data_IF_676931379922
#
_entry.id   IF_676931379922
#
_cell.length_a   1.000
_cell.length_b   1.000
_cell.length_c   1.000
_cell.angle_alpha   90.00
_cell.angle_beta   90.00
_cell.angle_gamma   90.00
#
_symmetry.space_group_name_H-M   'P 1'
#
loop_
_entity.id
_entity.type
_entity.pdbx_description
1 polymer ?
#
# COMPACT_ATOMS: atom_id res chain seq x y z
N UNK A 1 33.84 -10.86 -7.54
CA UNK A 1 32.75 -10.88 -6.63
C UNK A 1 31.66 -12.53 -7.34
N UNK A 2 31.25 -13.20 -6.90
CA UNK A 2 30.52 -14.40 -7.16
C UNK A 2 28.60 -13.87 -7.12
N UNK A 3 28.21 -13.38 -8.46
CA UNK A 3 26.99 -13.34 -8.67
C UNK A 3 25.81 -13.79 -7.71
N UNK A 4 25.00 -13.31 -7.35
CA UNK A 4 24.48 -14.31 -6.48
C UNK A 4 23.47 -15.54 -7.31
N UNK A 5 23.80 -16.37 -7.38
CA UNK A 5 23.25 -18.11 -8.01
C UNK A 5 21.56 -18.08 -7.75
N UNK A 6 21.03 -17.81 -6.67
CA UNK A 6 19.97 -18.24 -6.38
C UNK A 6 18.68 -16.78 -6.64
N UNK A 7 19.40 -15.52 -6.63
CA UNK A 7 18.69 -13.89 -7.00
C UNK A 7 17.25 -14.29 -7.74
N UNK A 8 17.09 -15.07 -8.32
CA UNK A 8 15.63 -15.76 -9.36
C UNK A 8 15.00 -16.09 -8.24
N UNK A 9 15.44 -17.04 -7.26
CA UNK A 9 14.52 -17.67 -6.34
C UNK A 9 13.79 -16.74 -4.82
N UNK A 10 14.94 -15.88 -4.95
CA UNK A 10 15.24 -15.22 -4.06
C UNK A 10 14.25 -13.66 -4.75
N UNK A 11 13.99 -13.44 -5.70
CA UNK A 11 13.07 -11.94 -5.83
C UNK A 11 11.59 -12.92 -6.14
N UNK A 12 11.78 -14.18 -6.45
CA UNK A 12 10.26 -14.56 -6.46
C UNK A 12 9.39 -15.05 -5.26
N UNK A 13 10.31 -15.38 -3.93
CA UNK A 13 10.38 -15.18 -2.77
C UNK A 13 9.33 -14.02 -2.19
N UNK A 14 10.23 -12.65 -2.86
CA UNK A 14 9.98 -11.27 -2.26
C UNK A 14 8.66 -10.80 -2.51
N UNK A 15 8.29 -10.92 -3.75
CA UNK A 15 6.93 -10.54 -4.68
C UNK A 15 6.01 -11.24 -4.84
N UNK A 16 6.53 -12.45 -4.54
CA UNK A 16 5.15 -13.67 -4.95
C UNK A 16 3.86 -13.47 -4.60
N UNK A 17 3.78 -12.47 -3.27
CA UNK A 17 1.84 -12.19 -3.23
C UNK A 17 1.33 -11.08 -3.85
N UNK A 18 2.87 -9.91 -3.83
CA UNK A 18 1.88 -8.79 -4.42
C UNK A 18 2.03 -9.04 -6.14
N UNK A 19 2.94 -10.10 -6.73
CA UNK A 19 2.92 -10.54 -8.22
C UNK A 19 1.71 -11.07 -8.28
N UNK A 20 1.34 -12.14 -7.48
CA UNK A 20 0.00 -12.59 -8.19
C UNK A 20 -1.22 -12.07 -7.61
N UNK A 21 -1.78 -11.08 -7.07
CA UNK A 21 -2.02 -10.21 -6.87
C UNK A 21 -2.23 -8.60 -8.02
N UNK A 22 -1.21 -8.80 -7.94
CA UNK A 22 -0.94 -7.75 -9.28
C UNK A 22 -1.23 -7.97 -10.88
N UNK A 23 -0.57 -9.70 -11.11
CA UNK A 23 -0.94 -10.49 -12.25
C UNK A 23 -2.84 -10.56 -12.49
N UNK A 24 -3.37 -10.95 -11.17
CA UNK A 24 -4.27 -11.01 -11.38
C UNK A 24 -4.99 -10.04 -11.80
N UNK A 25 -4.33 -8.56 -11.81
CA UNK A 25 -5.22 -7.29 -11.85
C UNK A 25 -4.87 -6.70 -13.52
N UNK A 26 -3.82 -7.40 -14.09
CA UNK A 26 -3.13 -7.41 -15.62
C UNK A 26 -2.57 -5.96 -15.05
N UNK A 27 -1.88 -5.60 -13.82
CA UNK A 27 -1.11 -4.24 -13.91
C UNK A 27 0.96 -4.81 -13.69
N UNK A 28 0.84 -5.98 -13.05
CA UNK A 28 1.87 -6.77 -12.79
C UNK A 28 3.27 -6.74 -14.33
N UNK A 29 3.97 -5.54 -13.75
CA UNK A 29 4.81 -5.89 -15.60
C UNK A 29 5.54 -6.86 -15.64
N UNK A 30 5.16 -7.28 -17.06
CA UNK A 30 5.77 -8.66 -17.89
C UNK A 30 7.50 -8.30 -17.84
N UNK A 31 7.69 -9.33 -17.92
CA UNK A 31 9.12 -9.67 -17.98
C UNK A 31 9.66 -9.22 -19.48
N UNK A 32 10.43 -8.66 -20.22
CA UNK A 32 10.79 -8.34 -21.60
C UNK A 32 10.97 -9.38 -22.55
N UNK A 33 11.99 -10.79 -21.94
CA UNK A 33 11.34 -11.91 -23.02
C UNK A 33 10.10 -12.47 -23.07
N UNK A 34 9.22 -12.01 -22.45
CA UNK A 34 8.06 -12.64 -22.95
C UNK A 34 7.06 -11.72 -23.87
N UNK A 35 7.42 -11.57 -24.77
CA UNK A 35 6.41 -10.39 -25.75
C UNK A 35 5.67 -11.31 -26.79
N UNK A 36 4.89 -12.16 -26.33
CA UNK A 36 3.77 -12.95 -27.26
C UNK A 36 2.93 -11.88 -27.55
N UNK A 37 2.06 -11.70 -28.74
CA UNK A 37 0.62 -10.72 -28.62
C UNK A 37 -0.04 -11.06 -27.91
N UNK A 38 -0.47 -12.75 -27.54
CA UNK A 38 -1.21 -13.37 -26.74
C UNK A 38 -1.25 -12.58 -25.29
N UNK A 39 -0.42 -12.77 -24.58
CA UNK A 39 -0.09 -12.19 -23.54
C UNK A 39 -0.43 -11.10 -23.16
N UNK A 40 0.05 -10.03 -24.42
CA UNK A 40 -0.48 -8.39 -24.23
C UNK A 40 -1.74 -8.03 -24.37
N UNK A 41 -2.77 -9.04 -25.09
CA UNK A 41 -4.24 -9.13 -25.57
C UNK A 41 -4.63 -9.41 -24.25
N UNK A 42 -4.09 -10.70 -23.75
CA UNK A 42 -4.70 -11.01 -22.12
C UNK A 42 -4.21 -9.49 -21.21
N UNK A 43 -3.50 -9.10 -21.09
CA UNK A 43 -2.98 -7.88 -19.72
C UNK A 43 -3.84 -7.23 -19.68
N UNK A 44 -4.32 -6.35 -21.36
CA UNK A 44 -5.35 -5.23 -21.55
C UNK A 44 -6.73 -5.64 -21.07
N UNK A 45 -6.94 -6.84 -21.52
CA UNK A 45 -8.15 -7.46 -21.38
C UNK A 45 -8.89 -7.15 -19.62
N UNK A 46 -7.57 -7.85 -18.82
CA UNK A 46 -7.67 -8.17 -17.71
C UNK A 46 -8.23 -6.70 -17.16
N UNK A 47 -7.18 -6.09 -17.31
CA UNK A 47 -7.09 -3.91 -17.42
C UNK A 47 -9.20 -3.99 -17.37
N UNK A 48 -9.17 -3.97 -18.98
CA UNK A 48 -10.32 -3.47 -19.44
C UNK A 48 -11.82 -4.29 -18.12
N UNK A 49 -11.70 -5.73 -18.15
CA UNK A 49 -12.48 -6.46 -16.92
C UNK A 49 -12.45 -5.60 -15.69
N UNK A 50 -11.46 -5.35 -14.96
CA UNK A 50 -11.24 -5.00 -13.54
C UNK A 50 -11.82 -3.42 -13.73
N UNK A 51 -11.55 -2.86 -15.03
CA UNK A 51 -12.08 -0.92 -14.42
C UNK A 51 -13.96 -1.49 -15.21
N UNK A 52 -14.18 -2.12 -15.47
CA UNK A 52 -15.62 -2.78 -15.87
C UNK A 52 -16.28 -3.00 -14.45
N UNK A 53 -15.61 -3.59 -13.62
CA UNK A 53 -16.06 -4.37 -12.35
C UNK A 53 -15.98 -2.90 -11.01
N UNK A 54 -15.11 -2.47 -11.52
CA UNK A 54 -15.41 -0.60 -10.33
C UNK A 54 -16.11 -0.34 -10.98
N UNK A 55 -16.28 -0.07 -12.35
CA UNK A 55 -17.47 1.15 -12.36
C UNK A 55 -18.90 1.09 -12.62
N UNK A 56 -19.26 -0.73 -12.68
CA UNK A 56 -20.40 -0.99 -12.59
C UNK A 56 -20.85 -1.30 -10.75
N UNK A 57 -20.31 -0.87 -10.33
CA UNK A 57 -20.38 -0.46 -8.36
C UNK A 57 -20.44 0.80 -8.11
N UNK A 58 -19.84 1.44 -9.02
CA UNK A 58 -19.35 3.15 -8.45
C UNK A 58 -20.72 3.90 -9.37
N UNK A 59 -21.21 3.65 -10.41
CA UNK A 59 -21.96 4.37 -11.07
C UNK A 59 -23.22 4.07 -11.07
N UNK A 60 -23.96 3.11 -10.35
CA UNK A 60 -25.33 2.66 -9.55
C UNK A 60 -25.59 3.27 -8.17
N UNK A 61 -24.37 3.04 -7.53
CA UNK A 61 -24.50 3.56 -6.07
C UNK A 61 -24.33 5.13 -6.01
N UNK A 62 -23.55 5.91 -7.17
CA UNK A 62 -23.45 7.02 -7.18
C UNK A 62 -24.80 7.71 -7.29
N UNK A 63 -25.00 7.25 -8.58
CA UNK A 63 -27.03 7.36 -8.55
C UNK A 63 -27.58 6.87 -8.02
N UNK A 64 -27.59 6.05 -6.94
CA UNK A 64 -28.06 5.56 -5.82
C UNK A 64 -27.76 6.86 -4.53
N UNK A 65 -27.02 7.27 -4.50
CA UNK A 65 -26.80 8.62 -3.53
C UNK A 65 -27.51 9.82 -3.76
N UNK A 66 -27.29 10.18 -5.42
CA UNK A 66 -27.94 11.22 -5.93
C UNK A 66 -30.05 11.31 -5.55
N UNK A 67 -30.24 9.96 -5.92
CA UNK A 67 -32.00 10.13 -5.98
C UNK A 67 -32.26 9.95 -4.78
N UNK A 68 -31.82 9.17 -4.09
CA UNK A 68 -32.20 8.79 -2.65
C UNK A 68 -32.56 10.26 -1.68
N UNK A 69 -33.76 10.66 -0.62
CA UNK A 69 -33.62 12.01 0.05
C UNK A 69 -33.51 11.77 0.96
N UNK A 70 -33.25 10.33 1.49
CA UNK A 70 -32.84 10.45 3.34
C UNK A 70 -31.42 10.66 3.39
N UNK A 71 -31.37 11.58 4.16
CA UNK A 71 -29.91 12.23 4.62
C UNK A 71 -29.09 10.91 5.57
N UNK A 72 -29.73 10.44 6.41
CA UNK A 72 -29.11 9.18 7.17
C UNK A 72 -28.57 8.20 6.02
N UNK A 73 -29.53 7.70 5.11
CA UNK A 73 -29.10 6.43 4.48
C UNK A 73 -27.93 7.36 3.63
N UNK A 74 -28.17 8.14 3.04
CA UNK A 74 -26.95 9.47 2.20
C UNK A 74 -25.68 8.71 3.12
N UNK A 75 -25.41 8.96 4.54
CA UNK A 75 -24.52 9.26 5.04
C UNK A 75 -23.60 7.36 4.88
N UNK A 76 -24.67 6.34 5.23
CA UNK A 76 -24.08 5.13 5.22
C UNK A 76 -23.91 4.55 3.78
N UNK A 77 -24.37 5.47 3.29
CA UNK A 77 -23.43 4.36 1.75
C UNK A 77 -22.47 5.57 1.03
N UNK A 78 -21.93 6.83 1.59
CA UNK A 78 -20.77 7.68 1.30
C UNK A 78 -19.75 6.98 1.76
N UNK A 79 -19.21 6.01 2.56
CA UNK A 79 -18.18 5.09 2.31
C UNK A 79 -17.94 4.36 1.36
N UNK A 80 -18.71 3.32 1.01
CA UNK A 80 -18.59 2.90 0.06
C UNK A 80 -18.39 3.81 -1.48
N UNK A 81 -19.00 4.49 -1.12
CA UNK A 81 -18.72 5.70 -2.86
C UNK A 81 -17.07 6.19 -2.76
N UNK A 82 -16.76 6.86 -1.65
CA UNK A 82 -15.25 6.94 -1.33
C UNK A 82 -14.06 6.15 -1.54
N UNK A 83 -14.51 4.77 -0.72
CA UNK A 83 -13.82 3.49 -1.19
C UNK A 83 -13.72 3.19 -2.85
N UNK A 84 -14.81 2.99 -3.53
CA UNK A 84 -14.87 2.88 -4.50
C UNK A 84 -14.13 4.10 -5.54
N UNK A 85 -14.04 5.09 -5.33
CA UNK A 85 -13.57 6.14 -6.11
C UNK A 85 -11.57 6.26 -5.49
N UNK A 86 -11.51 5.59 -4.50
CA UNK A 86 -9.95 5.82 -4.24
C UNK A 86 -9.84 4.19 -4.99
N UNK A 87 -10.74 3.26 -5.07
CA UNK A 87 -9.81 2.17 -5.82
C UNK A 87 -9.59 2.61 -7.08
N UNK A 88 -10.68 3.28 -7.85
CA UNK A 88 -10.70 3.42 -9.56
C UNK A 88 -9.43 4.29 -9.67
N UNK A 89 -9.05 5.12 -8.65
CA UNK A 89 -7.93 6.40 -8.78
C UNK A 89 -6.47 5.43 -8.57
N UNK A 90 -6.52 4.49 -7.34
CA UNK A 90 -5.62 3.75 -7.08
C UNK A 90 -5.18 2.85 -8.53
N UNK A 91 -6.09 2.52 -8.71
CA UNK A 91 -6.57 1.74 -10.52
C UNK A 91 -5.39 2.66 -11.69
N UNK A 92 -6.24 3.41 -11.38
CA UNK A 92 -5.56 4.33 -13.01
C UNK A 92 -3.92 4.78 -12.70
N UNK A 93 -3.43 5.24 -11.40
CA UNK A 93 -2.09 5.00 -11.11
C UNK A 93 -1.52 4.41 -11.35
N UNK A 94 -1.76 2.76 -10.95
CA UNK A 94 -1.28 1.87 -10.80
C UNK A 94 -0.56 1.17 -12.78
N UNK A 95 -2.12 1.71 -13.00
CA UNK A 95 -1.82 1.78 -14.72
C UNK A 95 -0.72 2.49 -15.52
N UNK A 96 -1.07 3.79 -15.02
CA UNK A 96 -0.40 4.46 -15.98
C UNK A 96 1.21 4.79 -15.27
N UNK A 97 1.42 4.54 -13.97
CA UNK A 97 2.80 4.74 -13.49
C UNK A 97 3.60 3.18 -13.68
N UNK A 98 2.90 2.03 -14.55
CA UNK A 98 3.71 1.11 -14.72
C UNK A 98 4.77 0.93 -14.99
N UNK A 99 5.02 2.01 -15.86
CA UNK A 99 6.81 1.64 -16.00
C UNK A 99 7.87 2.20 -14.96
N UNK A 100 7.33 2.77 -14.10
CA UNK A 100 8.39 3.60 -12.73
C UNK A 100 8.30 2.03 -12.30
N UNK A 101 6.90 1.55 -11.92
CA UNK A 101 7.25 0.03 -10.85
C UNK A 101 7.86 -0.91 -11.87
N UNK A 102 7.96 -0.87 -12.93
CA UNK A 102 8.80 -1.92 -13.30
C UNK A 102 10.56 -1.06 -13.21
N UNK A 103 10.95 -0.38 -13.49
CA UNK A 103 12.02 0.60 -13.17
C UNK A 103 12.58 0.25 -11.42
N UNK A 104 11.65 0.40 -10.77
CA UNK A 104 11.90 -0.04 -9.39
C UNK A 104 12.18 -1.60 -8.94
N UNK A 105 11.41 -2.16 -9.65
CA UNK A 105 11.31 -3.72 -9.71
C UNK A 105 12.69 -4.55 -10.51
N UNK A 106 13.43 -3.90 -11.62
CA UNK A 106 14.47 -3.69 -12.28
C UNK A 106 15.73 -3.51 -11.49
N UNK A 107 15.35 -2.21 -10.57
CA UNK A 107 16.10 -2.16 -9.48
C UNK A 107 16.84 -2.89 -8.98
N UNK A 108 15.83 -3.46 -7.59
CA UNK A 108 15.74 -3.99 -6.62
C UNK A 108 16.19 -5.70 -7.53
N UNK A 109 16.03 -5.96 -8.22
CA UNK A 109 15.94 -7.38 -9.29
C UNK A 109 17.80 -7.28 -9.59
N UNK A 110 18.15 -5.84 -9.85
CA UNK A 110 19.42 -6.19 -10.22
C UNK A 110 20.63 -6.29 -9.01
N UNK A 111 19.92 -5.45 -7.88
CA UNK A 111 20.88 -5.41 -6.49
C UNK A 111 21.07 -6.98 -6.34
N UNK A 112 19.43 -7.70 -6.00
CA UNK A 112 19.73 -9.14 -5.63
C UNK A 112 20.74 -10.23 -6.60
N UNK A 113 20.92 -9.77 -7.74
CA UNK A 113 21.65 -10.63 -8.86
C UNK A 113 23.70 -10.00 -7.85
N UNK A 114 23.63 -8.95 -7.81
CA UNK A 114 24.78 -8.98 -7.39
C UNK A 114 25.53 -8.94 -6.10
N UNK A 115 24.31 -9.12 -5.49
CA UNK A 115 24.49 -9.01 -3.81
C UNK A 115 25.32 -10.67 -3.42
N UNK A 116 26.08 -10.33 -2.19
CA UNK A 116 27.33 -11.05 -1.87
C UNK A 116 26.61 -11.88 -0.78
N UNK A 117 27.06 -12.52 -0.35
CA UNK A 117 26.12 -13.54 0.78
C UNK A 117 25.33 -12.52 1.91
N UNK A 118 26.57 -11.93 2.36
CA UNK A 118 26.26 -11.20 3.45
C UNK A 118 25.16 -10.18 3.42
N UNK A 119 25.45 -9.31 2.22
CA UNK A 119 24.51 -8.31 1.63
C UNK A 119 23.26 -9.26 1.56
N UNK A 120 23.59 -10.54 1.05
CA UNK A 120 21.96 -11.27 0.73
C UNK A 120 21.49 -11.14 1.59
N UNK A 121 22.24 -11.85 3.13
CA UNK A 121 21.20 -12.49 4.44
C UNK A 121 20.19 -10.54 5.03
N UNK A 122 21.00 -9.19 4.80
CA UNK A 122 20.77 -8.75 4.90
C UNK A 122 19.36 -7.74 4.38
N UNK A 123 19.60 -8.76 3.08
CA UNK A 123 17.98 -8.25 2.54
C UNK A 123 17.23 -8.99 2.50
N UNK A 124 17.28 -10.37 2.94
CA UNK A 124 16.59 -11.45 3.28
C UNK A 124 15.68 -11.37 4.30
N UNK A 125 16.22 -10.47 5.26
CA UNK A 125 15.68 -10.19 6.68
C UNK A 125 14.59 -9.14 6.55
N UNK A 126 15.13 -7.76 6.07
CA UNK A 126 14.37 -6.78 5.81
C UNK A 126 13.11 -7.24 4.70
N UNK A 127 13.89 -8.20 4.00
CA UNK A 127 12.37 -8.51 2.96
C UNK A 127 11.21 -9.37 3.72
N UNK A 128 11.04 -10.45 4.71
CA UNK A 128 10.62 -10.97 5.50
C UNK A 128 9.69 -10.13 6.61
N UNK A 129 10.31 -8.87 6.90
CA UNK A 129 9.28 -7.71 7.45
C UNK A 129 8.46 -7.42 6.27
N UNK A 130 8.61 -7.10 5.42
CA UNK A 130 7.99 -6.86 4.13
C UNK A 130 6.50 -7.69 4.00
N UNK A 131 7.25 -9.03 3.63
CA UNK A 131 6.50 -10.31 3.35
C UNK A 131 5.45 -10.30 4.43
N UNK A 132 5.74 -10.16 5.73
CA UNK A 132 4.54 -10.08 7.19
C UNK A 132 3.75 -8.93 6.69
N UNK A 133 3.92 -7.95 6.35
CA UNK A 133 3.17 -6.40 6.05
C UNK A 133 2.06 -6.93 5.34
N UNK A 134 2.52 -7.17 4.48
CA UNK A 134 1.61 -7.70 3.23
C UNK A 134 0.75 -8.58 3.25
N UNK A 135 1.00 -10.04 4.23
CA UNK A 135 0.26 -10.85 4.91
C UNK A 135 -0.76 -10.42 5.68
N UNK A 136 -0.71 -9.18 6.56
CA UNK A 136 -1.41 -8.81 7.29
C UNK A 136 -2.05 -7.99 6.61
N UNK A 137 -2.06 -7.21 5.59
CA UNK A 137 -2.89 -5.98 5.05
C UNK A 137 -4.01 -6.80 4.32
N UNK A 138 -3.40 -8.15 3.74
CA UNK A 138 -4.56 -9.11 3.08
C UNK A 138 -5.13 -9.52 3.90
N UNK A 139 -4.71 -10.34 5.01
CA UNK A 139 -5.88 -11.26 5.82
C UNK A 139 -6.85 -10.06 6.59
N UNK A 140 -6.44 -8.15 6.98
CA UNK A 140 -7.60 -7.72 7.59
C UNK A 140 -8.71 -7.30 6.03
N UNK A 141 -8.06 -6.76 5.13
CA UNK A 141 -8.69 -6.50 3.73
C UNK A 141 -9.88 -7.59 3.50
N UNK A 142 -9.07 -8.36 3.03
CA UNK A 142 -10.03 -9.64 2.84
C UNK A 142 -11.02 -10.23 3.77
N UNK A 143 -10.76 -10.14 4.98
CA UNK A 143 -11.87 -10.63 5.71
C UNK A 143 -12.72 -9.26 6.33
N UNK A 144 -12.39 -7.85 6.07
CA UNK A 144 -13.42 -7.03 6.08
C UNK A 144 -14.33 -7.04 4.99
N UNK A 145 -13.62 -7.17 3.64
CA UNK A 145 -14.53 -7.43 2.40
C UNK A 145 -15.48 -8.74 2.83
N UNK A 146 -15.29 -9.18 3.86
CA UNK A 146 -16.16 -10.82 3.76
C UNK A 146 -17.17 -10.70 4.50
N UNK A 147 -16.82 -9.54 5.34
CA UNK A 147 -18.02 -9.22 6.21
C UNK A 147 -18.99 -8.18 5.52
N UNK A 148 -18.56 -7.16 5.34
CA UNK A 148 -19.40 -6.24 5.31
C UNK A 148 -19.73 -6.93 3.54
N UNK A 149 -19.37 -7.24 2.57
CA UNK A 149 -20.16 -7.76 1.30
C UNK A 149 -21.12 -9.42 1.40
N UNK A 150 -20.44 -9.88 2.23
CA UNK A 150 -20.91 -11.22 2.44
C UNK A 150 -22.17 -11.67 3.33
N UNK A 151 -21.20 -11.50 4.54
CA UNK A 151 -22.30 -11.64 6.11
C UNK A 151 -23.20 -10.81 6.25
N UNK A 152 -23.17 -9.82 6.10
CA UNK A 152 -24.01 -8.50 6.27
C UNK A 152 -25.32 -8.80 5.76
N UNK A 153 -24.78 -8.68 4.16
CA UNK A 153 -26.23 -9.09 3.49
C UNK A 153 -27.37 -9.86 4.22
N UNK A 154 -26.37 -11.33 3.92
CA UNK A 154 -27.34 -12.55 4.42
C UNK A 154 -27.78 -12.39 5.70
N UNK A 155 -27.09 -11.97 6.58
CA UNK A 155 -27.34 -11.95 7.84
C UNK A 155 -28.89 -10.77 7.82
N UNK A 156 -28.80 -9.90 7.10
CA UNK A 156 -30.29 -9.28 7.34
C UNK A 156 -31.36 -9.29 6.53
N UNK A 157 -31.18 -11.36 6.02
CA UNK A 157 -32.38 -11.59 5.25
C UNK A 157 -33.34 -11.12 4.30
N UNK A 158 -34.47 -11.65 3.96
CA UNK A 158 -35.30 -10.94 3.25
C UNK A 158 -36.24 -9.79 4.30
N UNK A 159 -36.01 -8.81 3.67
CA UNK A 159 -36.70 -7.43 4.24
C UNK A 159 -38.06 -7.41 3.97
N UNK A 160 -39.04 -7.97 4.55
CA UNK A 160 -40.52 -7.07 4.12
C UNK A 160 -40.95 -5.89 4.17
N UNK A 161 -40.97 -4.81 2.98
CA UNK A 161 -41.31 -3.42 3.23
C UNK A 161 -43.23 -3.27 3.79
N UNK A 162 -43.63 -2.42 4.25
CA UNK A 162 -44.79 -2.31 5.16
C UNK A 162 -46.01 -2.58 3.55
N UNK A 163 -45.82 -2.76 2.53
CA UNK A 163 -46.40 -2.90 1.18
C UNK A 163 -46.22 -4.00 0.04
N UNK A 164 -45.88 -5.25 1.88
CA UNK A 164 -45.77 -6.55 1.09
C UNK A 164 -44.97 -6.86 0.61
N UNK A 165 -43.83 -5.75 -0.39
CA UNK A 165 -43.13 -6.40 -1.02
C UNK A 165 -41.83 -6.74 -0.68
N UNK A 166 -41.07 -7.94 -0.68
CA UNK A 166 -40.10 -8.35 -0.17
C UNK A 166 -38.64 -8.46 -1.16
N UNK A 167 -37.84 -7.17 -0.07
CA UNK A 167 -36.42 -6.99 -0.54
C UNK A 167 -35.54 -7.90 -0.20
N UNK A 168 -34.62 -7.47 -0.91
CA UNK A 168 -33.19 -8.79 -1.19
C UNK A 168 -32.28 -7.48 -0.76
N UNK A 169 -31.63 -7.37 0.39
CA UNK A 169 -30.79 -5.91 0.29
C UNK A 169 -29.33 -7.06 -0.39
N UNK A 170 -28.71 -5.47 -1.28
CA UNK A 170 -27.61 -5.97 -1.95
C UNK A 170 -26.12 -5.97 -1.28
N UNK A 171 -25.39 -5.98 -1.59
CA UNK A 171 -24.05 -5.93 -0.54
C UNK A 171 -23.78 -4.61 -0.60
N UNK A 172 -23.78 -3.48 -1.65
CA UNK A 172 -23.89 -1.90 -1.97
C UNK A 172 -24.86 -1.80 -2.58
N UNK A 173 -26.21 -1.17 -2.14
CA UNK A 173 -27.32 -0.23 -2.35
C UNK A 173 -26.68 0.53 -3.74
N UNK A 174 -27.39 0.44 -4.78
CA UNK A 174 -27.71 0.99 -6.27
C UNK A 174 -28.82 1.54 -6.74
N UNK A 175 -28.74 2.36 -7.68
CA UNK A 175 -29.96 2.47 -8.52
C UNK A 175 -29.36 2.25 -9.98
N UNK A 176 -30.43 1.45 -10.35
CA UNK A 176 -30.27 0.74 -11.85
C UNK A 176 -31.81 0.80 -12.59
N UNK A 177 -31.28 1.61 -13.67
CA UNK A 177 -32.91 1.87 -14.41
C UNK A 177 -33.46 1.37 -15.01
N UNK A 178 -32.83 -0.24 -15.88
CA UNK A 178 -33.50 -1.07 -16.78
C UNK A 178 -33.47 -2.22 -15.93
N UNK A 179 -33.07 -2.80 -14.65
CA UNK A 179 -33.00 -3.70 -14.26
C UNK A 179 -33.74 -4.04 -13.04
N UNK A 180 -34.71 -4.82 -12.89
CA UNK A 180 -35.44 -5.30 -11.97
C UNK A 180 -34.54 -6.31 -10.90
N UNK A 181 -33.78 -5.38 -9.62
CA UNK A 181 -32.73 -6.24 -9.08
C UNK A 181 -33.01 -6.99 -8.30
N UNK A 182 -34.72 -7.20 -7.50
CA UNK A 182 -35.32 -7.88 -6.53
C UNK A 182 -35.98 -9.22 -7.71
N UNK A 183 -35.69 -9.46 -8.78
CA UNK A 183 -36.37 -11.00 -9.46
C UNK A 183 -35.11 -11.57 -9.82
N UNK A 184 -35.15 -12.72 -9.65
CA UNK A 184 -34.34 -13.90 -10.03
C UNK A 184 -34.17 -14.07 -11.65
N UNK A 185 -33.03 -13.91 -12.39
CA UNK A 185 -31.92 -14.34 -12.03
C UNK A 185 -30.90 -13.19 -11.81
N UNK A 186 -31.79 -11.74 -11.87
CA UNK A 186 -31.10 -10.48 -11.99
C UNK A 186 -30.27 -9.98 -11.10
N UNK A 187 -31.11 -10.13 -9.37
CA UNK A 187 -30.20 -10.18 -8.27
C UNK A 187 -29.12 -11.19 -7.84
N UNK A 188 -28.88 -12.33 -8.29
CA UNK A 188 -27.89 -13.42 -8.36
C UNK A 188 -26.93 -12.56 -9.10
N UNK A 189 -26.97 -12.28 -10.33
CA UNK A 189 -25.96 -11.90 -11.20
C UNK A 189 -25.55 -10.51 -10.48
N UNK A 190 -26.19 -9.02 -10.16
CA UNK A 190 -26.02 -8.15 -9.92
C UNK A 190 -24.99 -8.16 -8.20
N UNK A 191 -25.37 -9.58 -7.55
CA UNK A 191 -24.76 -9.59 -6.18
C UNK A 191 -23.31 -9.70 -6.57
N UNK A 192 -23.24 -11.20 -7.94
CA UNK A 192 -21.88 -12.04 -8.28
C UNK A 192 -20.91 -10.90 -8.21
N UNK A 193 -21.54 -9.82 -9.49
CA UNK A 193 -21.02 -8.40 -9.94
C UNK A 193 -20.05 -7.69 -8.85
N UNK A 194 -21.21 -7.68 -7.83
CA UNK A 194 -20.59 -6.66 -6.63
C UNK A 194 -19.76 -7.05 -5.86
N UNK A 195 -19.72 -8.39 -5.60
CA UNK A 195 -19.04 -9.24 -4.61
C UNK A 195 -17.17 -9.54 -5.49
N UNK A 196 -17.27 -9.93 -6.41
CA UNK A 196 -16.27 -9.51 -7.82
C UNK A 196 -15.43 -8.25 -7.80
N UNK A 197 -16.36 -7.05 -8.00
CA UNK A 197 -15.72 -6.33 -7.89
C UNK A 197 -15.25 -5.82 -6.29
N UNK A 198 -15.80 -5.54 -5.48
CA UNK A 198 -15.20 -6.22 -3.93
C UNK A 198 -13.43 -6.78 -3.82
N UNK A 199 -13.64 -8.15 -4.54
CA UNK A 199 -12.25 -8.91 -4.59
C UNK A 199 -11.45 -7.99 -5.30
N UNK A 200 -11.83 -7.28 -6.26
CA UNK A 200 -10.80 -6.42 -7.26
C UNK A 200 -10.36 -5.08 -5.95
N UNK A 201 -11.22 -4.31 -5.49
CA UNK A 201 -10.78 -3.09 -5.10
C UNK A 201 -10.33 -3.60 -4.01
N UNK A 202 -10.42 -4.77 -2.91
CA UNK A 202 -9.31 -5.23 -1.98
C UNK A 202 -8.12 -5.54 -2.85
N UNK A 203 -7.69 -6.39 -3.70
CA UNK A 203 -6.83 -6.75 -4.03
C UNK A 203 -6.34 -5.51 -4.62
N UNK A 204 -6.34 -4.44 -5.36
CA UNK A 204 -5.89 -3.11 -5.34
C UNK A 204 -5.46 -2.85 -4.53
N UNK A 205 -5.91 -2.84 -3.06
CA UNK A 205 -5.59 -2.06 -2.02
C UNK A 205 -4.30 -2.54 -1.20
N UNK A 206 -4.35 -3.92 -1.46
CA UNK A 206 -3.00 -4.99 -0.76
C UNK A 206 -2.06 -5.46 -2.16
N UNK A 207 -2.37 -4.56 -3.19
CA UNK A 207 -1.30 -4.43 -3.83
C UNK A 207 -0.54 -3.40 -3.80
N UNK A 208 -0.97 -2.23 -3.75
CA UNK A 208 -0.17 -1.09 -3.14
C UNK A 208 0.62 -0.94 -2.25
N UNK A 209 -0.38 -1.15 -1.04
CA UNK A 209 0.52 -1.87 0.21
C UNK A 209 1.77 -2.73 -0.24
N UNK A 210 1.50 -3.67 -0.92
CA UNK A 210 2.15 -4.65 -1.48
C UNK A 210 3.91 -4.18 -1.94
N UNK A 211 3.56 -3.07 -2.85
CA UNK A 211 5.04 -2.43 -3.53
C UNK A 211 4.92 -1.84 -2.73
N UNK A 212 4.65 -1.01 -1.69
CA UNK A 212 5.83 0.31 -1.00
C UNK A 212 6.41 -0.90 0.16
N UNK A 213 5.73 -1.88 0.82
CA UNK A 213 6.43 -2.55 1.67
C UNK A 213 7.79 -3.20 0.75
N UNK A 214 7.77 -4.04 -0.34
CA UNK A 214 8.53 -4.44 -1.13
C UNK A 214 10.43 -3.21 -1.40
N UNK A 215 9.39 -2.14 -1.65
CA UNK A 215 10.47 -0.87 -2.29
C UNK A 215 11.04 -0.72 -0.88
N UNK A 216 10.52 -0.37 0.01
CA UNK A 216 10.48 0.25 1.32
C UNK A 216 11.47 -0.61 2.25
N UNK A 217 11.32 -1.63 2.35
CA UNK A 217 11.76 -3.10 2.97
C UNK A 217 13.65 -3.05 2.36
N UNK A 218 13.14 -2.92 0.70
CA UNK A 218 14.38 -3.05 -0.01
C UNK A 218 15.38 -2.03 0.07
N UNK A 219 14.88 -0.56 0.15
CA UNK A 219 15.61 0.18 0.82
C UNK A 219 16.18 0.19 2.18
N UNK A 220 15.47 0.11 3.36
CA UNK A 220 16.22 -0.73 4.57
C UNK A 220 17.01 -1.59 4.81
N UNK A 221 17.12 -2.69 3.61
CA UNK A 221 17.92 -3.50 3.58
C UNK A 221 19.26 -2.94 2.96
N UNK A 222 19.14 -2.23 2.42
CA UNK A 222 20.22 -1.67 1.55
C UNK A 222 20.81 -0.47 2.95
N UNK A 223 19.96 0.56 3.30
CA UNK A 223 20.51 1.18 4.17
C UNK A 223 21.58 0.28 5.09
N UNK A 224 20.93 -0.68 5.44
CA UNK A 224 21.77 -2.07 6.75
C UNK A 224 22.99 -2.21 5.73
N UNK A 225 23.24 -2.92 4.66
CA UNK A 225 24.28 -2.30 3.75
C UNK A 225 25.24 -1.53 4.36
N UNK A 226 24.67 -0.45 3.61
CA UNK A 226 25.53 0.72 3.98
C UNK A 226 26.36 0.89 4.95
N UNK A 227 25.59 0.88 6.36
CA UNK A 227 26.20 0.73 7.28
C UNK A 227 27.26 -0.33 7.60
N UNK A 228 27.24 -1.45 7.51
CA UNK A 228 27.91 -2.69 7.06
C UNK A 228 29.43 -2.16 6.72
N UNK A 229 28.95 -1.51 5.10
CA UNK A 229 30.16 -0.94 4.67
C UNK A 229 31.22 0.30 5.15
N UNK A 230 30.49 1.05 5.87
CA UNK A 230 30.68 2.16 6.92
C UNK A 230 31.50 1.33 8.08
N UNK A 231 31.37 0.85 8.64
CA UNK A 231 32.26 -0.23 9.19
C UNK A 231 33.69 -1.13 9.25
N UNK A 232 33.59 -1.63 7.92
CA UNK A 232 34.90 -1.97 7.21
C UNK A 232 35.69 -1.17 6.59
N UNK A 233 35.51 -0.06 6.97
CA UNK A 233 36.27 1.17 6.42
C UNK A 233 37.28 1.52 7.54
N UNK A 234 36.62 1.59 8.58
CA UNK A 234 37.82 1.62 9.82
C UNK A 234 38.45 0.66 10.25
N UNK A 235 38.04 0.00 10.26
CA UNK A 235 38.51 -2.13 10.97
C UNK A 235 39.89 -2.13 10.38
N UNK A 236 40.10 -2.17 9.77
CA UNK A 236 41.15 -2.30 8.79
C UNK A 236 42.69 -1.96 8.52
N UNK A 237 42.81 -1.91 9.97
CA UNK A 237 43.75 -0.69 10.12
C UNK A 237 45.27 -0.77 9.40
N UNK A 238 45.25 -1.68 8.06
CA UNK A 238 46.48 -2.01 8.06
C UNK A 238 46.54 -2.34 6.23
N UNK A 239 45.45 -1.74 5.62
CA UNK A 239 45.59 -1.27 4.44
C UNK A 239 46.52 -0.59 3.60
N UNK A 240 46.63 -1.08 2.25
CA UNK A 240 47.49 -0.18 1.12
C UNK A 240 46.15 1.19 1.00
N UNK A 241 46.79 2.62 1.23
CA UNK A 241 46.04 3.55 0.47
C UNK A 241 45.14 3.43 -0.77
N UNK A 242 45.33 2.56 -1.49
CA UNK A 242 44.42 2.36 -2.91
C UNK A 242 43.21 1.85 -2.26
N UNK A 243 43.19 0.98 -1.21
CA UNK A 243 42.14 0.29 -0.84
C UNK A 243 41.21 0.85 -0.27
N UNK A 244 41.40 1.94 0.81
CA UNK A 244 40.70 2.73 1.44
C UNK A 244 39.54 3.55 0.54
N UNK A 245 40.60 3.97 -0.76
CA UNK A 245 39.95 4.92 -2.08
C UNK A 245 38.80 3.99 -2.34
N UNK A 246 38.90 2.63 -3.01
CA UNK A 246 38.08 1.70 -3.28
C UNK A 246 37.32 1.43 -2.54
N UNK A 247 36.96 1.35 -0.74
CA UNK A 247 35.81 1.60 -0.24
C UNK A 247 34.95 2.71 0.03
N UNK A 248 35.89 3.80 0.35
CA UNK A 248 34.99 4.96 0.01
C UNK A 248 34.42 5.15 -1.29
N UNK A 249 35.20 5.16 -2.19
CA UNK A 249 34.04 5.05 -3.87
C UNK A 249 32.96 4.10 -3.55
N UNK A 250 32.91 2.99 -2.88
CA UNK A 250 31.76 1.75 -3.08
C UNK A 250 31.04 1.91 -1.99
N UNK A 251 31.49 2.96 -1.13
CA UNK A 251 30.34 3.42 0.04
C UNK A 251 29.80 4.54 -0.52
N UNK A 252 30.34 5.60 -0.98
CA UNK A 252 29.62 6.84 -2.30
C UNK A 252 29.11 6.28 -3.42
N UNK A 253 28.92 5.41 -4.31
CA UNK A 253 28.66 4.91 -5.40
C UNK A 253 26.98 3.83 -4.36
N UNK A 254 27.06 3.25 -3.96
CA UNK A 254 26.08 2.50 -2.90
C UNK A 254 24.81 3.95 -2.35
N UNK A 255 25.42 4.87 -1.85
CA UNK A 255 24.32 6.05 -0.69
C UNK A 255 23.80 6.44 -2.65
N UNK A 256 24.55 6.77 -3.48
CA UNK A 256 24.24 7.45 -4.21
C UNK A 256 22.81 6.80 -5.07
N UNK A 257 22.94 5.15 -4.96
CA UNK A 257 22.23 4.34 -5.72
C UNK A 257 21.10 4.14 -4.90
N UNK A 258 20.94 4.11 -3.46
CA UNK A 258 19.83 3.96 -3.07
C UNK A 258 19.36 5.54 -2.93
N UNK A 259 20.06 6.62 -2.61
CA UNK A 259 19.20 7.98 -2.41
C UNK A 259 18.24 8.24 -4.00
N UNK A 260 18.78 7.47 -5.07
CA UNK A 260 18.25 7.47 -6.63
C UNK A 260 17.11 6.57 -6.80
N UNK A 261 16.76 5.51 -6.36
CA UNK A 261 16.36 4.39 -5.58
C UNK A 261 15.16 5.26 -4.66
N UNK A 262 15.36 5.60 -3.35
CA UNK A 262 14.38 6.40 -2.92
C UNK A 262 13.48 7.47 -3.76
N UNK A 263 13.83 8.04 -4.34
CA UNK A 263 13.57 9.07 -5.20
C UNK A 263 12.80 8.42 -6.30
N UNK A 264 12.96 7.76 -6.64
CA UNK A 264 11.95 6.66 -7.80
C UNK A 264 11.01 6.28 -7.37
N UNK A 265 11.08 5.53 -5.73
CA UNK A 265 10.22 5.07 -5.40
C UNK A 265 9.23 6.22 -4.55
N UNK A 266 9.36 7.19 -3.68
CA UNK A 266 8.76 8.62 -3.25
C UNK A 266 8.22 8.77 -5.08
N UNK A 267 8.73 9.13 -5.94
CA UNK A 267 7.70 10.18 -7.50
C UNK A 267 6.68 8.83 -7.81
N UNK A 268 7.10 7.43 -7.59
CA UNK A 268 5.73 6.21 -7.57
C UNK A 268 4.73 6.33 -6.66
N UNK A 269 4.87 6.61 -5.38
CA UNK A 269 4.31 6.21 -4.24
C UNK A 269 3.69 7.58 -3.66
N UNK A 270 4.33 8.44 -3.70
CA UNK A 270 3.44 9.68 -2.85
C UNK A 270 2.23 10.06 -3.07
N UNK A 271 1.54 9.77 -4.21
CA UNK A 271 -0.07 10.39 -4.73
C UNK A 271 -0.70 9.06 -3.72
N UNK A 272 -0.32 8.18 -4.23
CA UNK A 272 -1.07 6.44 -4.07
C UNK A 272 -0.98 6.90 -2.23
N UNK A 273 0.30 6.86 -1.23
CA UNK A 273 0.25 7.24 -0.01
C UNK A 273 -1.01 8.46 0.52
N UNK A 274 -1.27 9.61 -0.42
CA UNK A 274 -2.33 10.39 -0.23
C UNK A 274 -3.54 10.44 0.12
N UNK A 275 -3.46 9.52 -1.47
CA UNK A 275 -5.23 9.10 -1.68
C UNK A 275 -5.72 7.65 -0.43
N UNK A 276 -4.62 7.08 -0.22
CA UNK A 276 -4.76 6.20 1.01
C UNK A 276 -5.12 7.00 2.17
N UNK A 277 -3.81 7.48 2.79
CA UNK A 277 -4.26 8.50 3.93
C UNK A 277 -5.81 9.19 4.28
N UNK A 278 -6.03 10.00 3.43
CA UNK A 278 -7.02 11.10 3.37
C UNK A 278 -8.28 10.12 3.23
N UNK A 279 -8.39 9.44 2.28
CA UNK A 279 -9.84 8.93 1.91
C UNK A 279 -9.82 7.40 3.03
N UNK A 280 -9.09 6.79 3.75
CA UNK A 280 -8.67 6.03 4.69
C UNK A 280 -9.65 6.84 6.10
N UNK A 281 -9.03 8.36 6.15
CA UNK A 281 -9.56 9.40 7.34
C UNK A 281 -10.80 9.31 7.29
N UNK A 282 -11.55 9.94 6.12
CA UNK A 282 -12.78 10.53 6.07
C UNK A 282 -13.35 8.66 6.30
N UNK A 283 -13.29 7.64 5.63
CA UNK A 283 -14.05 6.57 5.57
C UNK A 283 -14.35 6.39 7.48
N UNK A 284 -12.88 6.24 8.15
CA UNK A 284 -12.74 5.82 8.94
C UNK A 284 -14.40 6.68 9.85
N UNK A 285 -14.08 8.41 9.84
CA UNK A 285 -14.80 8.98 10.46
C UNK A 285 -16.29 8.71 10.22
N UNK A 286 -16.64 8.07 8.96
CA UNK A 286 -17.80 8.37 9.03
C UNK A 286 -18.51 6.24 9.07
N UNK A 287 -17.79 6.40 9.48
CA UNK A 287 -18.22 4.95 9.42
C UNK A 287 -18.20 4.14 11.00
N UNK A 288 -17.55 5.07 11.93
CA UNK A 288 -17.60 5.74 12.91
C UNK A 288 -18.70 5.97 13.56
N UNK A 289 -19.84 7.13 12.93
CA UNK A 289 -20.57 7.09 13.08
C UNK A 289 -21.71 6.32 12.75
N UNK A 290 -21.37 5.63 11.93
CA UNK A 290 -22.08 4.07 11.19
C UNK A 290 -22.43 3.64 12.83
N UNK A 291 -21.54 3.21 12.93
CA UNK A 291 -21.52 1.90 14.61
C UNK A 291 -22.65 2.60 15.55
N UNK A 292 -22.36 3.62 16.10
CA UNK A 292 -23.30 4.07 17.21
C UNK A 292 -24.78 3.87 16.34
N UNK A 293 -24.86 4.53 15.07
CA UNK A 293 -26.00 4.25 14.52
C UNK A 293 -26.71 3.34 14.70
N UNK A 294 -25.98 1.92 14.19
CA UNK A 294 -26.38 0.53 14.39
C UNK A 294 -26.46 -0.22 15.64
N UNK A 295 -25.65 0.23 16.48
CA UNK A 295 -25.84 0.36 18.10
C UNK A 295 -27.10 0.52 18.55
N UNK A 296 -27.57 1.78 18.59
CA UNK A 296 -28.47 2.26 19.06
C UNK A 296 -30.17 0.99 18.33
N UNK A 297 -29.57 0.91 17.15
CA UNK A 297 -30.23 -0.49 16.83
C UNK A 297 -30.73 -1.71 17.39
N UNK A 298 -29.80 -1.94 17.91
CA UNK A 298 -29.36 -3.37 18.41
C UNK A 298 -28.97 -4.06 17.67
N UNK A 299 -28.48 -3.81 16.39
CA UNK A 299 -28.32 -4.17 14.98
C UNK A 299 -26.32 -5.12 15.34
N UNK A 300 -26.12 -5.80 15.98
CA UNK A 300 -25.30 -6.35 16.53
C UNK A 300 -24.42 -7.14 15.12
N UNK A 301 -24.61 -7.70 14.01
CA UNK A 301 -24.19 -7.91 13.13
C UNK A 301 -23.57 -6.38 12.04
N UNK A 302 -24.30 -5.70 12.15
CA UNK A 302 -24.35 -4.60 11.45
C UNK A 302 -23.08 -3.78 11.87
N UNK A 303 -22.67 -3.68 13.10
CA UNK A 303 -22.18 -3.06 14.07
C UNK A 303 -20.93 -3.65 14.06
N UNK A 304 -21.22 -4.79 14.52
CA UNK A 304 -19.89 -6.03 13.93
C UNK A 304 -18.69 -5.70 12.76
N UNK A 305 -19.48 -5.85 11.78
CA UNK A 305 -19.11 -5.49 10.19
C UNK A 305 -18.93 -4.00 10.12
N UNK A 306 -18.79 -3.15 10.59
CA UNK A 306 -18.49 -1.72 10.11
C UNK A 306 -17.42 -1.57 11.04
N UNK A 307 -17.11 -2.51 12.43
CA UNK A 307 -16.32 -2.19 13.28
C UNK A 307 -15.28 -3.06 12.77
N UNK A 308 -15.12 -3.88 12.04
CA UNK A 308 -14.10 -4.99 11.49
C UNK A 308 -13.76 -3.98 10.41
N UNK A 309 -14.82 -3.45 9.56
CA UNK A 309 -14.12 -2.34 8.56
C UNK A 309 -13.35 -1.24 9.04
N UNK A 310 -13.46 -0.49 9.86
CA UNK A 310 -12.57 0.52 10.70
C UNK A 310 -11.45 0.09 10.98
N UNK A 311 -11.22 -1.14 11.53
CA UNK A 311 -9.89 -1.74 12.09
C UNK A 311 -9.45 -1.85 11.09
N UNK A 312 -10.12 -2.65 10.38
CA UNK A 312 -9.07 -2.77 8.53
C UNK A 312 -8.15 -1.93 8.03
N UNK A 313 -9.44 -0.75 7.80
CA UNK A 313 -8.67 0.66 7.40
C UNK A 313 -7.26 0.89 8.47
N UNK A 314 -8.16 1.12 9.19
CA UNK A 314 -6.71 1.81 10.63
C UNK A 314 -5.36 1.31 10.37
N UNK A 315 -5.51 -0.73 10.34
CA UNK A 315 -4.27 -1.36 10.16
C UNK A 315 -3.65 -0.66 8.72
N UNK A 316 -4.39 -0.62 7.52
CA UNK A 316 -4.29 -0.18 6.47
C UNK A 316 -2.95 0.91 6.45
N UNK A 317 -3.58 1.60 7.36
CA UNK A 317 -3.21 3.23 7.14
C UNK A 317 -1.86 2.98 8.27
N UNK A 318 -1.92 2.25 9.11
CA UNK A 318 -0.74 1.97 10.09
C UNK A 318 0.50 1.34 9.56
N UNK A 319 0.26 0.50 8.46
CA UNK A 319 1.22 -0.50 7.48
C UNK A 319 1.78 0.85 6.77
N UNK A 320 1.39 1.74 6.29
CA UNK A 320 2.07 2.86 5.06
C UNK A 320 2.81 3.57 6.12
N UNK A 321 2.18 3.86 7.38
CA UNK A 321 3.09 4.95 8.29
C UNK A 321 4.39 4.11 8.81
N UNK A 322 3.98 2.93 9.13
CA UNK A 322 5.49 1.50 9.48
C UNK A 322 6.24 1.41 8.30
N UNK A 323 5.86 1.65 7.29
CA UNK A 323 7.08 1.51 6.29
C UNK A 323 7.70 2.86 6.26
N UNK A 324 7.40 3.89 6.30
CA UNK A 324 7.78 5.28 6.66
C UNK A 324 8.88 5.38 7.67
N UNK A 325 8.39 4.97 8.71
CA UNK A 325 9.05 4.98 9.95
C UNK A 325 10.13 4.01 9.81
N UNK A 326 10.13 3.17 9.72
CA UNK A 326 11.47 2.01 9.49
C UNK A 326 12.70 2.71 8.47
N UNK A 327 12.31 2.97 7.32
CA UNK A 327 12.89 3.42 6.49
C UNK A 327 13.34 5.00 7.43
N UNK A 328 12.77 6.24 7.42
CA UNK A 328 13.52 7.06 8.22
C UNK A 328 14.60 6.21 9.45
N UNK A 329 13.91 5.56 10.54
CA UNK A 329 14.63 5.02 11.77
C UNK A 329 16.26 4.30 10.82
N UNK A 330 15.87 3.71 9.68
CA UNK A 330 17.18 2.81 8.88
C UNK A 330 18.41 4.31 8.69
N UNK A 331 17.99 5.36 8.14
CA UNK A 331 18.47 6.15 7.13
C UNK A 331 19.12 6.99 8.73
N UNK A 332 17.94 7.69 9.96
CA UNK A 332 19.12 7.76 11.12
C UNK A 332 20.23 7.06 11.47
N UNK A 333 20.07 5.69 11.68
CA UNK A 333 21.27 4.58 11.98
C UNK A 333 22.34 5.38 11.26
N UNK A 334 22.19 5.09 9.62
CA UNK A 334 22.93 5.47 8.93
C UNK A 334 23.94 6.85 9.32
N UNK A 335 23.10 8.04 9.27
CA UNK A 335 23.60 9.44 10.14
C UNK A 335 24.24 9.44 11.29
N UNK A 336 23.95 8.30 12.15
CA UNK A 336 24.77 8.29 13.61
C UNK A 336 25.87 7.38 13.23
N UNK A 337 26.08 5.88 12.47
CA UNK A 337 27.05 5.71 12.60
C UNK A 337 28.41 5.98 11.68
N UNK A 338 27.50 7.66 10.13
CA UNK A 338 28.80 8.26 9.56
C UNK A 338 29.07 9.20 10.43
N UNK A 339 28.73 9.42 11.63
CA UNK A 339 29.51 10.59 12.86
C UNK A 339 30.58 9.90 13.59
N UNK A 340 30.39 8.36 13.65
CA UNK A 340 30.89 7.48 14.92
C UNK A 340 32.02 6.84 14.20
N UNK A 341 32.28 7.53 13.13
CA UNK A 341 33.36 6.95 12.01
C UNK A 341 34.74 7.51 12.71
N UNK A 342 35.73 6.75 12.95
CA UNK A 342 37.00 7.21 13.28
C UNK A 342 37.94 7.86 12.21
N UNK A 343 37.55 8.88 11.50
CA UNK A 343 37.56 9.59 10.59
C UNK A 343 38.99 10.35 10.80
N UNK A 344 39.18 10.75 12.34
CA UNK A 344 40.52 11.57 12.31
C UNK A 344 41.49 10.28 12.48
N UNK A 345 41.57 8.97 11.91
CA UNK A 345 42.84 7.84 11.78
C UNK A 345 43.03 7.72 10.02
N UNK A 346 41.65 8.73 9.26
CA UNK A 346 42.30 8.70 8.35
C UNK A 346 42.79 9.26 7.53
N UNK A 347 44.02 9.31 6.20
CA UNK A 347 44.56 10.40 5.46
C UNK A 347 43.84 11.69 4.94
N UNK A 348 44.30 12.93 5.47
CA UNK A 348 43.96 14.38 5.13
C UNK A 348 43.32 14.17 3.97
N UNK A 349 43.20 14.02 2.84
CA UNK A 349 42.82 14.09 1.74
C UNK A 349 41.26 13.11 2.22
N UNK A 350 41.48 12.14 2.82
CA UNK A 350 40.30 11.02 3.05
C UNK A 350 39.42 11.22 4.21
N UNK A 351 39.69 12.08 4.90
CA UNK A 351 38.42 12.63 5.80
C UNK A 351 37.87 13.80 5.65
N UNK A 352 38.40 14.23 4.25
CA UNK A 352 37.51 15.28 3.63
C UNK A 352 36.39 14.71 3.15
N UNK A 353 36.90 13.38 2.37
CA UNK A 353 35.20 12.85 1.83
C UNK A 353 34.20 11.81 2.28
N UNK A 354 34.53 11.88 3.62
CA UNK A 354 34.26 11.29 4.40
C UNK A 354 33.14 12.15 5.73
N UNK A 355 33.44 13.44 5.19
CA UNK A 355 32.58 14.56 5.52
C UNK A 355 31.21 14.80 4.79
N UNK A 356 32.13 14.91 3.12
CA UNK A 356 30.79 14.63 2.01
C UNK A 356 30.27 13.57 2.96
N UNK A 357 29.99 12.08 2.93
CA UNK A 357 29.61 10.97 3.15
C UNK A 357 28.78 11.58 4.36
N UNK A 358 28.74 12.31 5.87
CA UNK A 358 27.92 12.93 6.78
C UNK A 358 27.19 13.49 6.52
N UNK A 359 27.24 14.48 5.64
CA UNK A 359 26.60 15.90 5.00
C UNK A 359 25.20 14.75 4.69
N UNK A 360 25.92 14.03 3.34
CA UNK A 360 24.71 13.20 2.77
C UNK A 360 23.53 11.84 3.57
N UNK A 361 24.35 11.40 4.68
CA UNK A 361 23.91 10.59 5.55
C UNK A 361 22.70 11.48 5.94
N UNK A 362 23.29 12.71 6.58
CA UNK A 362 22.69 13.71 7.40
C UNK A 362 21.22 14.33 6.59
N UNK A 363 21.05 14.06 5.21
CA UNK A 363 20.21 14.65 4.99
C UNK A 363 18.97 13.15 5.08
N UNK A 364 17.71 14.17 5.52
CA UNK A 364 16.38 13.29 6.11
C UNK A 364 16.01 12.43 4.33
N UNK A 365 15.89 11.40 5.03
CA UNK A 365 15.70 10.42 3.65
C UNK A 365 14.26 9.76 4.19
N UNK A 366 12.92 10.49 3.61
CA UNK A 366 11.95 10.35 3.82
C UNK A 366 11.07 10.21 2.57
N UNK A 367 9.60 9.16 2.90
CA UNK A 367 9.09 9.54 2.14
C UNK A 367 7.80 9.96 2.50
N UNK A 368 7.12 10.67 1.50
CA UNK A 368 5.95 11.56 1.57
C UNK A 368 4.30 11.25 1.19
N UNK A 369 3.70 11.71 1.85
CA UNK A 369 2.40 11.72 0.87
C UNK A 369 1.96 12.62 0.21
N UNK A 370 1.94 12.87 -0.89
CA UNK A 370 1.23 14.18 -1.73
C UNK A 370 2.52 15.35 -1.33
N UNK A 371 3.42 15.02 -1.12
CA UNK A 371 4.80 15.91 -0.52
C UNK A 371 4.10 17.19 0.53
N UNK A 372 3.12 16.75 1.54
CA UNK A 372 2.68 17.33 2.28
C UNK A 372 3.06 17.17 3.68
N UNK A 373 2.86 15.42 3.76
CA UNK A 373 3.29 14.99 5.00
C UNK A 373 4.21 14.05 4.83
N UNK A 374 4.65 13.65 5.84
CA UNK A 374 5.90 12.84 5.86
C UNK A 374 5.61 11.31 6.41
N UNK A 375 5.42 10.19 5.95
CA UNK A 375 5.41 8.50 6.50
C UNK A 375 5.61 8.68 7.98
N UNK A 376 5.25 8.66 9.20
CA UNK A 376 5.51 8.02 10.42
C UNK A 376 4.29 8.01 11.07
N UNK A 377 5.02 7.15 12.15
CA UNK A 377 3.89 7.31 13.57
C UNK A 377 3.53 8.75 13.94
N UNK A 378 4.15 9.97 14.25
CA UNK A 378 3.25 10.88 14.41
C UNK A 378 2.25 11.59 13.30
N UNK A 379 2.35 11.34 12.26
CA UNK A 379 1.18 11.20 11.14
C UNK A 379 0.30 10.49 11.12
N UNK A 380 0.65 9.16 11.52
CA UNK A 380 -0.60 8.17 11.86
C UNK A 380 -1.55 8.83 13.05
N UNK A 381 -0.76 9.37 13.87
CA UNK A 381 -1.67 9.69 15.35
C UNK A 381 -2.20 10.98 15.06
N UNK A 382 -2.05 11.59 14.28
CA UNK A 382 -2.34 13.17 13.87
C UNK A 382 -3.82 12.89 13.03
N UNK A 383 -3.81 11.66 11.88
CA UNK A 383 -4.79 11.58 11.06
C UNK A 383 -5.57 10.96 12.15
N UNK A 384 -5.48 10.20 12.94
CA UNK A 384 -6.49 9.57 13.64
C UNK A 384 -7.33 10.14 14.65
N UNK A 385 -6.55 11.67 15.36
CA UNK A 385 -6.86 11.84 16.17
C UNK A 385 -8.16 12.85 15.02
N UNK A 386 -7.44 13.64 14.01
CA UNK A 386 -8.40 14.18 13.22
C UNK A 386 -9.75 13.14 12.80
N UNK A 387 -9.54 12.13 12.07
CA UNK A 387 -11.13 11.26 12.36
C UNK A 387 -11.98 11.15 13.36
N UNK A 388 -10.76 11.29 14.44
CA UNK A 388 -12.16 11.30 15.28
C UNK A 388 -12.86 12.89 15.56
N UNK A 389 -12.12 13.68 15.79
CA UNK A 389 -12.52 15.21 15.36
C UNK A 389 -13.98 15.21 14.76
N UNK A 390 -13.78 15.00 13.39
CA UNK A 390 -14.36 14.88 12.25
C UNK A 390 -15.71 13.68 12.86
N UNK A 391 -15.57 13.09 13.27
CA UNK A 391 -16.68 11.90 13.64
C UNK A 391 -17.38 12.73 14.60
N UNK A 392 -16.62 13.20 15.85
CA UNK A 392 -17.27 14.10 16.58
C UNK A 392 -18.27 15.44 16.13
N UNK A 393 -18.11 15.78 15.45
CA UNK A 393 -18.74 17.25 14.81
C UNK A 393 -19.36 16.66 13.59
N UNK A 394 -19.04 15.48 13.04
CA UNK A 394 -20.66 14.70 12.41
C UNK A 394 -21.53 14.28 13.05
N UNK A 395 -21.23 13.70 14.32
CA UNK A 395 -22.55 13.14 15.55
C UNK A 395 -23.33 14.65 16.07
N UNK A 396 -22.75 15.37 16.12
CA UNK A 396 -23.52 17.03 16.32
C UNK A 396 -23.99 17.44 15.73
N UNK A 397 -23.38 17.36 14.28
CA UNK A 397 -24.64 17.73 13.14
C UNK A 397 -25.72 17.08 12.86
N UNK A 398 -25.66 16.16 13.33
CA UNK A 398 -26.76 14.92 12.75
C UNK A 398 -27.63 14.98 14.21
N UNK A 399 -27.48 14.93 15.07
CA UNK A 399 -28.45 15.03 16.57
C UNK A 399 -28.74 16.16 16.31
#
# INVERSE_FOLDING_TARGET
MSSNKQYQEDMMFITQFTRNILSVLGVWPSSSKERTLIKRIHKYLLIFISNILLYAVLLPGFLFWLFEKRTHVKIQVLPLLIFGYMAISKYGYLVFYQRQIKRCLKHIEEDWRNANVSSRNMMIDSAKTGRRLVALCGAFMYSSGLSFRLILPFAKGKIVNAQNVTIRPLPCPGYYFFLNTQASPTYEVVFAVQFLSGLVTFSITTGVCGLAAICVMHACGQLKILINLMKHLVEEQRQEKHEVDKKLAAIVEHQMRIRNFLQLVENTMQQMCLIELTGCTTIVCILGYCIIVEWEKSNTIATCSYFMSVTSMMINMFLFCYTGEQLTAQAEKVAIKSCDLEWYRLPNKKARGIVLVMIISNLPTKITAGKLMDLSFKTYGDVVKTAVTYFNMLRNFVE
#
